data_IF_303252808544
#
_entry.id   IF_303252808544
#
_cell.length_a   1.000
_cell.length_b   1.000
_cell.length_c   1.000
_cell.angle_alpha   90.00
_cell.angle_beta   90.00
_cell.angle_gamma   90.00
#
_symmetry.space_group_name_H-M   'P 1'
#
loop_
_entity.id
_entity.type
_entity.pdbx_description
1 polymer ?
#
# COMPACT_ATOMS: atom_id res chain seq x y z
N UNK A 1 -25.58 -13.82 9.99
CA UNK A 1 -24.69 -12.92 10.60
C UNK A 1 -26.11 -12.74 11.91
N UNK A 2 -25.63 -13.38 13.03
CA UNK A 2 -26.57 -13.49 14.50
C UNK A 2 -26.39 -11.90 15.84
N UNK A 3 -26.86 -11.22 15.34
CA UNK A 3 -26.75 -10.01 15.83
C UNK A 3 -27.51 -9.69 17.39
N UNK A 4 -26.16 -10.13 18.29
CA UNK A 4 -26.89 -9.93 19.27
C UNK A 4 -26.79 -8.13 19.78
N UNK A 5 -27.97 -7.38 20.01
CA UNK A 5 -27.85 -6.14 20.59
C UNK A 5 -27.64 -5.87 22.04
N UNK A 6 -26.23 -5.49 22.36
CA UNK A 6 -26.19 -5.21 23.78
C UNK A 6 -26.57 -3.97 24.41
N UNK A 7 -26.70 -2.99 23.68
CA UNK A 7 -27.47 -1.62 23.65
C UNK A 7 -28.01 -0.78 22.60
N UNK A 8 -28.11 0.20 23.13
CA UNK A 8 -28.33 1.56 21.99
C UNK A 8 -28.14 1.05 20.85
N UNK A 9 -27.53 1.30 19.77
CA UNK A 9 -26.52 1.45 18.87
C UNK A 9 -25.07 0.76 19.23
N UNK A 10 -25.44 -0.43 19.96
CA UNK A 10 -23.97 -1.02 20.43
C UNK A 10 -24.69 -2.75 19.92
N UNK A 11 -24.03 -3.72 18.70
CA UNK A 11 -24.66 -4.66 18.33
C UNK A 11 -23.27 -5.81 18.68
N UNK A 12 -22.74 -6.97 19.46
CA UNK A 12 -21.85 -8.04 18.61
C UNK A 12 -21.93 -8.45 17.68
N UNK A 13 -20.91 -8.27 17.27
CA UNK A 13 -20.50 -8.36 15.71
C UNK A 13 -19.46 -9.91 16.09
N UNK A 14 -20.38 -11.26 15.88
CA UNK A 14 -19.35 -12.49 16.00
C UNK A 14 -19.07 -13.02 14.35
N UNK A 15 -17.63 -12.77 14.53
CA UNK A 15 -16.61 -13.35 13.29
C UNK A 15 -16.25 -14.89 13.59
N UNK A 16 -16.62 -15.57 12.76
CA UNK A 16 -16.70 -16.95 12.95
C UNK A 16 -15.35 -17.47 11.72
N UNK A 17 -14.21 -18.01 12.45
CA UNK A 17 -13.10 -17.69 11.27
C UNK A 17 -12.94 -19.04 10.63
N UNK A 18 -13.48 -18.61 9.31
CA UNK A 18 -13.20 -19.61 7.94
C UNK A 18 -11.95 -19.62 8.20
N UNK A 19 -12.22 -21.53 8.08
CA UNK A 19 -10.44 -22.15 7.77
C UNK A 19 -10.34 -21.93 5.96
N UNK A 20 -9.44 -21.22 5.54
CA UNK A 20 -8.89 -21.72 3.91
C UNK A 20 -7.93 -22.69 4.36
N UNK A 21 -7.90 -23.70 3.53
CA UNK A 21 -6.62 -24.37 3.44
C UNK A 21 -5.79 -24.22 2.68
N UNK A 22 -5.60 -22.99 2.31
CA UNK A 22 -4.28 -22.09 0.65
C UNK A 22 -3.70 -23.78 0.38
N UNK A 23 -4.48 -24.12 -0.82
CA UNK A 23 -4.06 -25.17 -1.36
C UNK A 23 -2.92 -25.15 -2.35
N UNK A 24 -2.59 -23.76 -2.32
CA UNK A 24 -1.71 -22.99 -3.71
C UNK A 24 -0.26 -23.91 -3.21
N UNK A 25 0.22 -24.53 -4.10
CA UNK A 25 1.56 -25.03 -4.35
C UNK A 25 2.64 -23.20 -3.94
N UNK A 26 3.31 -23.64 -2.93
CA UNK A 26 4.63 -22.62 -2.05
C UNK A 26 5.33 -21.88 -3.59
N UNK A 27 5.32 -23.28 -4.34
CA UNK A 27 6.52 -22.35 -5.65
C UNK A 27 5.81 -21.48 -6.08
N UNK A 28 4.19 -21.52 -6.27
CA UNK A 28 3.64 -20.21 -7.22
C UNK A 28 3.28 -19.30 -6.39
N UNK A 29 2.87 -19.15 -4.42
CA UNK A 29 2.96 -17.90 -4.30
C UNK A 29 4.76 -17.16 -4.01
N UNK A 30 5.66 -18.36 -4.23
CA UNK A 30 7.26 -17.54 -4.32
C UNK A 30 7.13 -16.60 -5.89
N UNK A 31 6.59 -17.35 -6.77
CA UNK A 31 6.77 -17.03 -7.67
C UNK A 31 5.97 -15.73 -7.70
N UNK A 32 4.80 -15.47 -7.64
CA UNK A 32 3.87 -14.51 -7.78
C UNK A 32 4.17 -13.30 -6.64
N UNK A 33 5.06 -13.35 -5.77
CA UNK A 33 5.55 -12.56 -4.54
C UNK A 33 7.03 -11.88 -5.46
N UNK A 34 7.64 -12.35 -5.96
CA UNK A 34 9.01 -12.24 -6.65
C UNK A 34 8.85 -11.17 -7.86
N UNK A 35 7.63 -11.65 -8.56
CA UNK A 35 7.52 -10.66 -9.91
C UNK A 35 6.62 -9.75 -9.57
N UNK A 36 5.84 -9.69 -8.73
CA UNK A 36 5.23 -8.41 -7.63
C UNK A 36 6.22 -7.68 -7.34
N UNK A 37 7.32 -7.81 -6.57
CA UNK A 37 8.54 -7.27 -6.15
C UNK A 37 9.49 -6.63 -7.39
N UNK A 38 9.71 -7.43 -8.55
CA UNK A 38 10.50 -7.38 -9.26
C UNK A 38 9.59 -5.37 -10.09
N UNK A 39 8.18 -5.82 -10.21
CA UNK A 39 7.41 -4.93 -11.09
C UNK A 39 7.55 -3.71 -10.03
N UNK A 40 7.49 -3.67 -8.74
CA UNK A 40 7.33 -2.68 -8.11
C UNK A 40 8.82 -1.84 -7.77
N UNK A 41 10.06 -2.84 -7.37
CA UNK A 41 11.43 -1.91 -7.69
C UNK A 41 11.14 -1.35 -9.15
N UNK A 42 10.83 -2.25 -10.30
CA UNK A 42 11.17 -1.70 -11.55
C UNK A 42 10.76 -0.27 -11.81
N UNK A 43 9.16 0.15 -11.06
CA UNK A 43 8.27 1.01 -10.94
C UNK A 43 9.02 2.11 -10.49
N UNK A 44 9.97 1.95 -9.02
CA UNK A 44 10.50 3.00 -8.43
C UNK A 44 11.83 2.85 -9.27
N UNK A 45 12.57 2.42 -10.02
CA UNK A 45 14.04 2.65 -9.97
C UNK A 45 13.86 3.33 -11.44
N UNK A 46 13.21 2.66 -12.42
CA UNK A 46 12.87 2.67 -14.08
C UNK A 46 12.24 4.02 -14.16
N UNK A 47 10.94 4.29 -13.26
CA UNK A 47 9.97 5.54 -13.67
C UNK A 47 10.21 6.15 -12.81
N UNK A 48 10.23 5.60 -11.42
CA UNK A 48 9.90 7.19 -10.15
C UNK A 48 11.25 8.24 -10.21
N UNK A 49 12.15 7.12 -9.90
CA UNK A 49 13.74 8.07 -10.48
C UNK A 49 13.67 8.50 -11.35
N UNK A 50 13.60 8.28 -12.33
CA UNK A 50 13.88 9.36 -13.89
C UNK A 50 13.01 10.26 -13.95
N UNK A 51 11.89 10.37 -13.43
CA UNK A 51 10.44 11.04 -13.90
C UNK A 51 10.47 12.04 -12.76
N UNK A 52 10.64 11.78 -11.31
CA UNK A 52 10.53 12.55 -10.15
C UNK A 52 11.69 13.11 -9.57
N UNK A 53 12.08 14.22 -9.05
CA UNK A 53 12.57 15.16 -8.17
C UNK A 53 12.70 14.29 -6.72
N UNK A 54 13.73 13.19 -6.72
CA UNK A 54 13.83 12.24 -5.50
C UNK A 54 14.80 13.53 -4.18
N UNK A 55 15.03 14.62 -4.61
CA UNK A 55 15.43 15.09 -3.57
C UNK A 55 14.37 15.86 -2.80
N UNK A 56 13.32 15.86 -3.53
CA UNK A 56 11.55 16.56 -3.01
C UNK A 56 10.81 15.30 -2.69
N UNK A 57 11.72 13.78 -2.53
CA UNK A 57 10.56 12.70 -2.27
C UNK A 57 11.60 11.88 -1.36
N UNK A 58 11.19 11.93 -0.15
CA UNK A 58 11.45 10.76 1.18
C UNK A 58 10.42 9.31 1.06
N UNK A 59 10.87 8.23 0.99
CA UNK A 59 10.32 7.23 1.09
C UNK A 59 10.12 6.90 2.81
N UNK A 60 8.69 6.47 2.98
CA UNK A 60 8.24 6.33 3.91
C UNK A 60 8.10 5.09 4.27
N UNK A 61 6.65 4.82 3.46
CA UNK A 61 6.33 2.94 3.71
C UNK A 61 6.39 2.37 2.43
N UNK A 62 6.33 1.29 2.33
CA UNK A 62 5.75 0.60 1.02
C UNK A 62 4.90 -1.16 1.71
N UNK A 63 3.70 -1.17 0.75
CA UNK A 63 3.22 -2.72 1.04
C UNK A 63 2.94 -3.15 0.04
N UNK A 64 2.60 -4.30 -0.15
CA UNK A 64 2.37 -5.27 -1.24
C UNK A 64 2.45 -4.62 -2.88
N UNK A 65 1.52 -3.39 -2.84
CA UNK A 65 1.21 -3.33 -4.67
C UNK A 65 1.23 -1.27 -4.01
N UNK A 66 1.18 -0.83 -2.90
CA UNK A 66 1.29 0.59 -2.67
C UNK A 66 2.62 1.03 -1.69
N UNK A 67 2.41 2.53 -1.68
CA UNK A 67 3.71 3.00 -1.36
C UNK A 67 3.26 4.51 -0.90
N UNK A 68 4.01 4.81 0.21
CA UNK A 68 3.76 6.22 0.91
C UNK A 68 5.23 7.18 0.62
N UNK A 69 4.86 8.02 -0.19
CA UNK A 69 6.05 9.12 0.13
C UNK A 69 5.71 10.06 0.58
N UNK A 70 6.65 10.91 1.29
CA UNK A 70 6.41 12.58 1.75
C UNK A 70 6.99 13.56 0.69
N UNK A 71 6.32 14.80 0.58
CA UNK A 71 6.80 15.51 -0.50
C UNK A 71 6.89 16.50 0.25
N UNK A 72 8.13 17.13 0.03
CA UNK A 72 8.72 18.33 0.80
C UNK A 72 8.73 19.78 0.10
N UNK A 73 7.96 20.71 0.10
CA UNK A 73 8.08 21.89 -0.18
C UNK A 73 7.19 22.90 0.98
N UNK A 74 6.14 23.73 0.63
CA UNK A 74 5.72 24.74 1.66
C UNK A 74 4.35 24.09 2.50
N UNK A 75 4.47 24.30 4.11
CA UNK A 75 3.95 23.80 4.57
C UNK A 75 2.21 24.32 4.63
N UNK A 76 2.42 25.92 3.67
CA UNK A 76 0.64 25.59 4.19
C UNK A 76 0.12 25.63 2.72
N UNK A 77 0.52 25.02 1.76
CA UNK A 77 0.25 24.74 0.89
C UNK A 77 -0.41 23.20 0.71
N UNK A 78 -0.25 22.41 1.74
CA UNK A 78 -1.20 21.66 1.95
C UNK A 78 -1.60 20.36 0.94
N UNK A 79 -2.61 20.40 0.74
CA UNK A 79 -3.00 19.36 -0.47
C UNK A 79 -2.40 20.05 -2.26
N UNK A 80 -2.01 21.08 -1.99
CA UNK A 80 -1.45 21.50 -3.35
C UNK A 80 -0.41 21.55 -3.44
N UNK A 81 0.32 20.89 -2.64
CA UNK A 81 1.74 20.60 -2.40
C UNK A 81 2.17 19.86 -3.94
N UNK A 82 2.70 20.61 -5.02
CA UNK A 82 2.45 19.47 -6.62
C UNK A 82 3.77 18.18 -6.64
N UNK A 83 3.49 17.13 -6.95
CA UNK A 83 5.16 16.19 -7.20
C UNK A 83 5.50 17.22 -8.41
N UNK A 84 6.71 17.56 -8.16
CA UNK A 84 8.13 17.99 -8.91
C UNK A 84 8.18 16.76 -10.37
N UNK A 85 8.38 16.38 -11.46
CA UNK A 85 8.78 16.21 -12.11
C UNK A 85 9.74 16.65 -12.78
N UNK A 86 10.94 16.24 -12.89
CA UNK A 86 12.12 16.14 -13.31
C UNK A 86 12.59 16.72 -14.81
N UNK A 87 12.82 17.99 -15.52
CA UNK A 87 12.85 18.64 -16.44
C UNK A 87 14.10 18.14 -16.88
#
# INVERSE_FOLDING_TARGET
>A
MDDQKLGDDVYAVKMYPETCACKTPLNVAYFVLDNAKYWYLNFIYNFMNKCFDMDKLHFVEGDTDSAYWAVSGDENAGIKQYLLFRY
#
